data_IF_872290673683
#
_entry.id   IF_872290673683
#
_cell.length_a   1.000
_cell.length_b   1.000
_cell.length_c   1.000
_cell.angle_alpha   90.00
_cell.angle_beta   90.00
_cell.angle_gamma   90.00
#
_symmetry.space_group_name_H-M   'P 1'
#
loop_
_entity.id
_entity.type
_entity.pdbx_description
1 polymer ?
#
# COMPACT_ATOMS: atom_id res chain seq x y z
N UNK A 1 -1.78 25.12 12.87
CA UNK A 1 -0.82 24.99 11.73
C UNK A 1 0.86 24.97 12.54
N UNK A 2 1.58 23.83 12.13
CA UNK A 2 2.74 23.77 12.36
C UNK A 2 3.64 24.51 11.07
N UNK A 3 4.60 24.84 11.32
CA UNK A 3 5.39 25.08 10.81
C UNK A 3 6.67 24.22 10.61
N UNK A 4 7.24 23.58 8.86
CA UNK A 4 8.15 22.87 9.03
C UNK A 4 9.34 23.39 7.76
N UNK A 5 10.39 23.65 8.32
CA UNK A 5 11.27 24.74 7.31
C UNK A 5 12.46 23.35 6.72
N UNK A 6 12.52 23.25 5.38
CA UNK A 6 13.28 22.29 4.79
C UNK A 6 13.84 22.91 3.59
N UNK A 7 15.64 22.96 3.92
CA UNK A 7 16.50 22.79 2.91
C UNK A 7 16.37 21.53 1.98
N UNK A 8 16.62 22.20 0.81
CA UNK A 8 16.78 21.02 -0.32
C UNK A 8 18.07 21.93 -1.13
N UNK A 9 18.64 20.58 -2.14
CA UNK A 9 19.02 21.07 -3.47
C UNK A 9 18.39 21.47 -4.37
N UNK A 10 19.09 22.57 -5.20
CA UNK A 10 18.66 23.27 -6.61
C UNK A 10 18.00 22.83 -7.30
N UNK A 11 18.16 21.65 -7.58
CA UNK A 11 17.92 20.84 -8.82
C UNK A 11 16.63 19.95 -8.35
N UNK A 12 16.62 19.53 -7.26
CA UNK A 12 15.12 19.39 -6.36
C UNK A 12 14.20 20.42 -6.19
N UNK A 13 14.67 21.45 -6.39
CA UNK A 13 13.95 22.53 -5.76
C UNK A 13 13.05 23.01 -7.33
N UNK A 14 13.80 22.61 -8.09
CA UNK A 14 13.42 23.43 -9.92
C UNK A 14 12.82 22.03 -10.64
N UNK A 15 12.60 20.90 -10.31
CA UNK A 15 11.90 19.44 -10.40
C UNK A 15 10.57 19.43 -10.07
N UNK A 16 10.61 20.23 -8.37
CA UNK A 16 9.50 20.62 -7.90
C UNK A 16 8.40 21.53 -8.30
N UNK A 17 9.05 22.32 -9.00
CA UNK A 17 8.15 23.48 -9.56
C UNK A 17 8.27 23.17 -10.78
N UNK A 18 8.88 22.51 -11.63
CA UNK A 18 8.29 22.37 -12.93
C UNK A 18 6.95 21.35 -12.79
N UNK A 19 6.97 20.41 -11.47
CA UNK A 19 6.04 19.44 -11.32
C UNK A 19 4.48 20.29 -11.21
N UNK A 20 4.54 21.66 -9.67
CA UNK A 20 4.00 22.67 -9.93
C UNK A 20 3.08 23.06 -11.38
N UNK A 21 3.91 23.51 -11.84
CA UNK A 21 3.79 24.11 -13.06
C UNK A 21 2.47 23.30 -13.94
N UNK A 22 2.90 22.02 -14.00
CA UNK A 22 2.50 21.22 -15.36
C UNK A 22 1.14 20.94 -14.73
N UNK A 23 0.94 20.51 -13.21
CA UNK A 23 -0.36 20.35 -12.51
C UNK A 23 -1.15 21.80 -11.97
N UNK A 24 -0.08 22.77 -12.48
CA UNK A 24 -1.41 23.95 -12.64
C UNK A 24 -1.57 24.57 -10.90
N UNK A 25 -0.43 24.15 -10.39
CA UNK A 25 -0.98 24.44 -8.60
C UNK A 25 0.23 25.40 -7.92
N UNK A 26 -0.08 25.17 -6.69
CA UNK A 26 1.35 26.23 -6.20
C UNK A 26 2.30 25.30 -5.64
N UNK A 27 3.68 25.94 -5.43
CA UNK A 27 4.66 25.37 -5.46
C UNK A 27 4.80 24.55 -3.88
N UNK A 28 4.01 25.43 -2.78
CA UNK A 28 2.85 24.75 -1.55
C UNK A 28 2.54 23.45 -1.56
N UNK A 29 1.64 23.42 -2.26
CA UNK A 29 0.04 22.72 -2.09
C UNK A 29 1.14 21.08 -3.10
N UNK A 30 2.08 21.66 -4.34
CA UNK A 30 3.04 20.65 -5.04
C UNK A 30 3.99 19.49 -3.44
N UNK A 31 4.36 20.34 -2.96
CA UNK A 31 5.57 20.46 -2.02
C UNK A 31 4.57 19.48 -0.85
N UNK A 32 3.43 19.78 -0.23
CA UNK A 32 2.78 19.45 0.78
C UNK A 32 1.91 18.20 0.07
N UNK A 33 1.22 17.55 -0.97
CA UNK A 33 0.80 17.05 -1.47
C UNK A 33 2.50 15.40 -1.58
N UNK A 34 3.67 15.78 -2.49
CA UNK A 34 4.30 15.27 -2.31
C UNK A 34 4.96 14.32 -0.78
N UNK A 35 5.44 15.11 0.31
CA UNK A 35 4.79 14.99 1.62
C UNK A 35 3.95 14.10 2.05
N UNK A 36 2.67 14.15 1.87
CA UNK A 36 1.73 13.27 1.96
C UNK A 36 2.16 11.81 1.23
N UNK A 37 2.02 11.69 0.14
CA UNK A 37 2.59 10.59 -0.75
C UNK A 37 4.08 9.55 0.13
N UNK A 38 4.54 10.41 0.40
CA UNK A 38 6.09 9.69 1.09
C UNK A 38 5.13 9.25 2.43
N UNK A 39 4.35 10.14 3.34
CA UNK A 39 4.34 9.31 4.27
C UNK A 39 2.94 8.13 4.00
N UNK A 40 2.13 8.39 3.99
CA UNK A 40 1.29 7.21 3.18
C UNK A 40 2.13 6.01 2.41
N UNK A 41 3.01 6.05 1.77
CA UNK A 41 4.01 4.88 0.99
C UNK A 41 5.03 4.37 2.36
N UNK A 42 5.48 5.14 3.30
CA UNK A 42 6.21 4.90 4.09
C UNK A 42 5.73 4.00 5.18
N UNK A 43 4.22 4.44 5.69
CA UNK A 43 3.38 3.66 6.50
C UNK A 43 3.02 2.12 5.56
N UNK A 44 2.73 2.17 4.69
CA UNK A 44 2.32 0.94 3.58
C UNK A 44 3.44 -0.03 3.98
N UNK A 45 4.37 0.66 3.97
CA UNK A 45 5.88 -0.28 3.78
C UNK A 45 6.02 -0.91 5.14
N UNK A 46 5.82 -0.54 6.39
CA UNK A 46 6.27 -0.36 7.97
C UNK A 46 4.66 -0.93 8.19
N UNK A 47 3.84 -1.93 7.60
CA UNK A 47 2.59 -2.54 7.77
C UNK A 47 3.70 -3.56 7.43
N UNK A 48 3.51 -4.96 8.71
CA UNK A 48 3.96 -6.34 8.06
C UNK A 48 3.57 -6.89 7.50
N UNK A 49 4.36 -7.13 6.01
CA UNK A 49 3.33 -7.91 5.07
C UNK A 49 3.70 -9.19 6.01
N UNK A 50 2.25 -9.56 6.27
CA UNK A 50 2.01 -11.23 6.50
C UNK A 50 2.18 -11.98 5.37
N UNK A 51 3.55 -12.15 4.98
CA UNK A 51 3.94 -13.29 3.90
C UNK A 51 3.81 -14.03 5.07
N UNK A 52 2.36 -14.96 4.74
CA UNK A 52 2.55 -16.54 5.17
C UNK A 52 3.23 -17.30 3.88
N UNK A 53 4.55 -16.78 4.62
CA UNK A 53 5.55 -18.12 4.29
C UNK A 53 5.27 -19.77 4.66
N UNK A 54 3.93 -20.17 4.55
CA UNK A 54 3.90 -21.68 5.09
C UNK A 54 2.77 -22.00 3.27
N UNK A 55 3.19 -22.52 3.05
CA UNK A 55 3.47 -24.15 1.77
C UNK A 55 2.33 -23.66 0.73
N UNK A 56 2.75 -22.29 0.27
CA UNK A 56 2.22 -21.93 -1.07
C UNK A 56 3.15 -21.72 -2.37
N UNK A 57 4.01 -22.12 -2.01
CA UNK A 57 5.12 -21.87 -3.31
C UNK A 57 5.82 -22.63 -4.37
N UNK A 58 4.84 -24.06 -3.51
CA UNK A 58 5.18 -25.11 -4.76
C UNK A 58 3.48 -25.88 -5.50
N UNK A 59 3.72 -24.78 -6.69
CA UNK A 59 2.46 -25.64 -7.83
C UNK A 59 1.46 -24.48 -7.50
N UNK A 60 1.16 -24.09 -8.91
CA UNK A 60 0.25 -23.94 -9.72
C UNK A 60 -0.63 -22.76 -8.74
N UNK A 61 -0.61 -21.16 -8.40
CA UNK A 61 -1.75 -20.95 -8.10
C UNK A 61 -2.90 -20.88 -8.40
N UNK A 62 -3.37 -21.27 -9.71
CA UNK A 62 -5.01 -21.99 -9.96
C UNK A 62 -5.36 -23.13 -8.74
N UNK A 63 -4.71 -23.35 -8.29
CA UNK A 63 -5.13 -24.86 -7.38
C UNK A 63 -4.97 -24.27 -6.08
N UNK A 64 -4.41 -23.47 -5.75
CA UNK A 64 -4.81 -22.42 -4.48
C UNK A 64 -6.12 -21.89 -4.44
N UNK A 65 -6.26 -21.36 -5.52
CA UNK A 65 -7.53 -20.51 -5.70
C UNK A 65 -8.96 -21.53 -5.74
N UNK A 66 -8.66 -22.15 -6.47
CA UNK A 66 -9.79 -23.10 -6.80
C UNK A 66 -9.95 -24.21 -5.00
N UNK A 67 -8.89 -24.14 -4.31
CA UNK A 67 -8.70 -25.21 -3.03
C UNK A 67 -9.93 -23.86 -2.66
N UNK A 68 -9.38 -22.60 -1.76
CA UNK A 68 -9.96 -21.51 -1.16
C UNK A 68 -11.65 -21.17 -1.65
N UNK A 69 -11.78 -21.45 -2.91
CA UNK A 69 -13.09 -21.54 -3.36
C UNK A 69 -13.97 -22.75 -3.05
N UNK A 70 -13.21 -24.25 -2.85
CA UNK A 70 -14.16 -25.76 -2.75
C UNK A 70 -14.37 -25.31 -1.62
N UNK A 71 -13.69 -25.27 -0.14
CA UNK A 71 -13.38 -24.82 1.29
C UNK A 71 -14.50 -23.80 1.58
N UNK A 72 -14.51 -22.82 0.54
CA UNK A 72 -15.49 -21.71 1.15
C UNK A 72 -16.87 -22.53 0.85
N UNK A 73 -16.80 -22.91 -0.09
CA UNK A 73 -18.16 -23.60 -0.73
C UNK A 73 -18.58 -24.85 0.22
N UNK A 74 -17.60 -25.63 0.84
CA UNK A 74 -18.26 -26.43 1.42
C UNK A 74 -18.44 -26.31 3.33
N UNK A 75 -17.73 -25.34 3.56
CA UNK A 75 -17.81 -24.48 5.15
C UNK A 75 -19.31 -23.78 4.99
N UNK A 76 -19.63 -23.74 3.92
CA UNK A 76 -21.27 -22.69 4.19
C UNK A 76 -22.07 -23.82 3.94
N UNK A 77 -21.86 -25.29 3.69
CA UNK A 77 -22.51 -26.47 3.22
C UNK A 77 -22.68 -27.12 4.71
N UNK A 78 -22.26 -27.50 5.36
CA UNK A 78 -22.03 -27.41 6.84
C UNK A 78 -21.75 -26.94 7.93
N UNK A 79 -23.32 -26.41 8.65
CA UNK A 79 -23.51 -25.61 9.76
C UNK A 79 -22.52 -26.91 10.78
N UNK A 80 -21.37 -26.01 11.37
CA UNK A 80 -21.28 -26.97 12.52
C UNK A 80 -19.62 -27.20 12.66
N UNK A 81 -19.01 -25.73 12.11
CA UNK A 81 -17.28 -26.13 12.59
C UNK A 81 -17.33 -24.38 12.87
N UNK A 82 -17.34 -24.20 14.13
CA UNK A 82 -16.81 -23.06 15.09
C UNK A 82 -15.45 -22.94 14.75
N UNK A 83 -14.28 -22.34 14.49
CA UNK A 83 -13.25 -21.72 15.26
C UNK A 83 -13.44 -20.78 16.27
N UNK A 84 -13.44 -21.72 16.94
CA UNK A 84 -13.40 -20.69 18.35
C UNK A 84 -12.14 -20.59 18.76
N UNK A 85 -11.52 -19.65 19.47
CA UNK A 85 -9.63 -19.99 19.49
C UNK A 85 -9.38 -21.01 20.17
#
# INVERSE_FOLDING_TARGET
MVTIAIQAEESLAEELAEIADAMQMSLEDAALEALRRYVEDAQRSDKPRYSFIGVGHSGKGDLSQRVDETLASVAERREGWSLDP
#
